data_IF_022215274723
#
_entry.id   IF_022215274723
#
_cell.length_a   1.000
_cell.length_b   1.000
_cell.length_c   1.000
_cell.angle_alpha   90.00
_cell.angle_beta   90.00
_cell.angle_gamma   90.00
#
_symmetry.space_group_name_H-M   'P 1'
#
loop_
_entity.id
_entity.type
_entity.pdbx_description
1 polymer ?
#
# COMPACT_ATOMS: atom_id res chain seq x y z
N UNK A 1 5.33 -20.30 -12.96
CA UNK A 1 5.90 -20.12 -13.98
C UNK A 1 7.14 -19.47 -13.35
N UNK A 2 6.41 -18.10 -13.07
CA UNK A 2 7.81 -17.40 -12.57
C UNK A 2 8.40 -18.12 -11.39
N UNK A 3 7.71 -18.68 -10.70
CA UNK A 3 8.86 -19.03 -9.24
C UNK A 3 9.55 -20.22 -9.78
N UNK A 4 9.21 -20.86 -10.90
CA UNK A 4 9.71 -21.73 -11.40
C UNK A 4 10.96 -22.12 -12.47
N UNK A 5 11.09 -19.83 -12.96
CA UNK A 5 12.46 -19.85 -13.64
C UNK A 5 13.22 -19.39 -12.54
N UNK A 6 13.17 -19.52 -11.09
CA UNK A 6 14.25 -18.85 -10.64
C UNK A 6 14.37 -17.02 -10.28
N UNK A 7 13.45 -16.49 -10.42
CA UNK A 7 13.11 -15.60 -10.38
C UNK A 7 12.58 -14.68 -9.12
N UNK A 8 12.96 -14.23 -8.51
CA UNK A 8 12.58 -13.67 -6.63
C UNK A 8 10.98 -12.91 -7.07
N UNK A 9 10.11 -13.03 -6.79
CA UNK A 9 8.84 -12.95 -6.09
C UNK A 9 8.60 -11.81 -4.88
N UNK A 10 8.23 -10.76 -5.83
CA UNK A 10 6.86 -9.97 -4.19
C UNK A 10 6.04 -9.46 -4.54
N UNK A 11 4.70 -10.04 -3.78
CA UNK A 11 3.30 -9.52 -3.97
C UNK A 11 3.21 -8.13 -3.08
N UNK A 12 3.18 -7.27 -4.15
CA UNK A 12 2.87 -5.94 -3.89
C UNK A 12 1.49 -5.02 -3.57
N UNK A 13 0.52 -5.00 -2.07
CA UNK A 13 -0.17 -4.70 -2.27
C UNK A 13 -0.75 -3.25 -1.21
N UNK A 14 -1.88 -2.62 -1.82
CA UNK A 14 -2.06 -1.52 -0.42
C UNK A 14 -3.37 -1.94 0.64
N UNK A 15 -3.59 -3.18 0.86
CA UNK A 15 -4.43 -4.06 1.62
C UNK A 15 -4.35 -3.22 2.82
N UNK A 16 -5.35 -2.78 3.20
CA UNK A 16 -5.20 -2.46 5.06
C UNK A 16 -6.24 -2.58 5.65
N UNK A 17 -7.37 -3.60 5.47
CA UNK A 17 -8.70 -3.90 5.99
C UNK A 17 -8.28 -5.50 6.51
N UNK A 18 -6.95 -6.06 6.37
CA UNK A 18 -7.04 -7.33 6.81
C UNK A 18 -5.48 -7.85 7.44
N UNK A 19 -5.08 -8.32 8.01
CA UNK A 19 -3.59 -8.95 8.38
C UNK A 19 -3.09 -9.41 6.93
N UNK A 20 -1.70 -9.70 7.00
CA UNK A 20 -0.97 -10.31 5.64
C UNK A 20 -1.17 -11.78 5.53
N UNK A 21 -1.88 -12.35 6.92
CA UNK A 21 -1.86 -13.80 7.06
C UNK A 21 -3.36 -14.32 6.43
N UNK A 22 -4.38 -13.37 6.84
CA UNK A 22 -6.05 -13.23 6.56
C UNK A 22 -5.83 -13.11 4.99
N UNK A 23 -5.00 -11.94 4.21
CA UNK A 23 -4.72 -11.67 2.95
C UNK A 23 -4.51 -12.67 2.47
N UNK A 24 -3.20 -13.55 2.82
CA UNK A 24 -2.58 -14.80 2.11
C UNK A 24 -3.63 -15.81 2.01
N UNK A 25 -3.89 -16.10 3.24
CA UNK A 25 -5.06 -17.47 3.19
C UNK A 25 -6.59 -17.03 1.85
N UNK A 26 -6.83 -15.88 1.67
CA UNK A 26 -7.98 -15.29 0.60
C UNK A 26 -7.07 -15.89 -0.82
N UNK A 27 -6.07 -14.97 -1.06
CA UNK A 27 -5.50 -15.43 -2.40
C UNK A 27 -4.95 -16.98 -2.45
N UNK A 28 -4.72 -17.93 -1.38
CA UNK A 28 -4.56 -19.23 -1.53
C UNK A 28 -5.90 -20.23 -1.85
N UNK A 29 -6.97 -19.32 -1.26
CA UNK A 29 -8.25 -20.32 -1.42
C UNK A 29 -8.89 -19.92 -2.75
N UNK A 30 -8.14 -18.84 -3.72
CA UNK A 30 -8.40 -18.43 -5.09
C UNK A 30 -7.14 -19.05 -6.04
N UNK A 31 -6.68 -20.49 -5.51
CA UNK A 31 -5.65 -21.02 -6.21
C UNK A 31 -3.80 -20.32 -6.34
N UNK A 32 -3.50 -19.34 -5.78
CA UNK A 32 -2.10 -19.01 -6.08
C UNK A 32 -1.82 -19.73 -4.69
N UNK A 33 -0.69 -19.85 -5.35
CA UNK A 33 0.50 -20.27 -4.58
C UNK A 33 1.50 -18.77 -4.06
N UNK A 34 1.63 -18.58 -2.52
CA UNK A 34 1.78 -17.75 -1.76
C UNK A 34 1.83 -18.09 -0.24
N UNK A 35 3.05 -17.28 -0.01
CA UNK A 35 3.18 -17.04 1.01
C UNK A 35 3.31 -15.59 2.31
N UNK A 36 2.80 -15.76 3.28
CA UNK A 36 2.85 -14.57 4.34
C UNK A 36 4.64 -13.14 4.00
N UNK A 37 5.80 -14.19 3.76
CA UNK A 37 6.72 -13.73 3.19
C UNK A 37 7.56 -13.20 2.41
N UNK A 38 6.33 -13.41 0.96
CA UNK A 38 6.05 -12.63 -0.16
C UNK A 38 5.68 -11.89 -0.63
N UNK A 39 4.80 -10.86 1.02
CA UNK A 39 3.31 -9.86 0.53
C UNK A 39 3.87 -8.72 1.39
N UNK A 40 4.65 -7.83 0.66
CA UNK A 40 4.98 -6.42 0.75
C UNK A 40 3.60 -5.42 1.12
N UNK A 41 3.21 -5.19 2.64
CA UNK A 41 1.90 -4.26 2.90
C UNK A 41 2.64 -3.18 3.46
N UNK A 42 2.04 -2.12 3.39
CA UNK A 42 1.58 -0.41 4.60
C UNK A 42 1.75 -0.94 5.80
N UNK A 43 1.08 -2.21 6.74
CA UNK A 43 0.87 -1.87 7.48
C UNK A 43 2.73 -2.60 8.11
N UNK A 44 3.23 -3.82 7.73
CA UNK A 44 4.77 -3.66 8.41
C UNK A 44 5.99 -2.38 8.25
N UNK A 45 5.80 -1.92 6.99
CA UNK A 45 6.36 -0.80 6.65
C UNK A 45 6.03 0.41 7.64
N UNK A 46 4.96 0.73 8.48
CA UNK A 46 4.87 1.53 9.43
C UNK A 46 4.90 1.03 10.69
N UNK A 47 4.90 -0.10 11.00
CA UNK A 47 5.82 -0.75 12.25
C UNK A 47 6.96 -0.55 12.14
N UNK A 48 7.47 -0.32 11.18
CA UNK A 48 9.36 -0.56 11.20
C UNK A 48 9.64 0.86 11.79
N UNK A 49 8.69 2.18 11.26
CA UNK A 49 8.60 3.38 11.18
C UNK A 49 8.74 3.90 12.50
N UNK A 50 7.65 3.18 13.21
CA UNK A 50 6.87 3.32 14.47
C UNK A 50 8.23 2.65 15.62
N UNK A 51 8.91 1.82 15.25
CA UNK A 51 9.62 1.09 16.45
C UNK A 51 10.81 2.03 16.00
N UNK A 52 11.63 2.49 14.85
CA UNK A 52 12.61 3.41 14.62
C UNK A 52 12.58 4.36 15.18
N UNK A 53 11.24 5.00 14.98
CA UNK A 53 11.30 6.40 15.62
C UNK A 53 10.73 6.74 17.08
N UNK A 54 10.61 5.26 17.76
CA UNK A 54 10.11 5.38 19.31
C UNK A 54 8.50 6.17 19.12
N UNK A 55 7.53 5.37 18.12
CA UNK A 55 6.36 6.26 17.81
C UNK A 55 5.47 5.73 19.04
N UNK A 56 4.90 5.54 19.70
CA UNK A 56 3.38 4.99 20.19
C UNK A 56 1.82 5.72 19.12
N UNK A 57 1.55 5.10 18.83
CA UNK A 57 0.46 4.93 17.84
C UNK A 57 -0.97 5.20 18.32
N UNK A 58 -1.89 5.74 18.32
CA UNK A 58 -3.04 6.15 18.21
C UNK A 58 -3.55 5.91 17.00
N UNK A 59 -4.18 4.38 17.05
CA UNK A 59 -4.60 3.22 16.08
C UNK A 59 -6.41 4.15 14.88
N UNK A 60 -6.23 4.18 13.66
CA UNK A 60 -7.34 4.76 13.18
C UNK A 60 -7.85 3.81 11.71
N UNK A 61 -7.78 2.47 11.91
CA UNK A 61 -7.55 1.66 11.03
C UNK A 61 -8.74 0.35 11.39
N UNK A 62 -8.86 -0.44 10.32
CA UNK A 62 -9.92 -1.69 10.67
C UNK A 62 -9.34 -2.47 11.76
N UNK A 63 -10.95 -3.39 11.84
CA UNK A 63 -10.38 -3.96 13.34
C UNK A 63 -9.14 -5.36 13.14
N UNK A 64 -9.54 -5.98 11.84
CA UNK A 64 -8.82 -6.80 11.41
C UNK A 64 -7.26 -6.74 11.05
N UNK A 65 -7.02 -5.48 11.09
CA UNK A 65 -5.59 -5.20 10.72
C UNK A 65 -4.75 -4.57 12.03
N UNK A 66 -5.36 -4.37 13.31
CA UNK A 66 -4.89 -4.03 14.70
C UNK A 66 -3.52 -5.11 14.73
N UNK A 67 -4.29 -6.66 14.61
CA UNK A 67 -2.96 -7.60 15.27
C UNK A 67 -1.66 -7.24 14.57
N UNK A 68 -1.83 -6.86 13.34
CA UNK A 68 -0.06 -6.40 12.72
C UNK A 68 0.59 -5.22 13.81
N UNK A 69 0.13 -5.01 14.27
CA UNK A 69 0.73 -3.86 15.58
C UNK A 69 0.44 -4.50 16.56
N UNK A 70 0.65 -5.71 17.09
CA UNK A 70 0.33 -5.75 18.63
C UNK A 70 1.91 -5.74 19.00
N UNK A 71 3.26 -5.81 18.38
CA UNK A 71 4.14 -5.69 19.04
C UNK A 71 4.53 -3.99 19.26
N UNK A 72 3.71 -3.17 18.33
CA UNK A 72 4.23 -1.70 19.40
C UNK A 72 3.56 -1.25 20.36
N UNK A 73 4.36 -0.23 21.05
CA UNK A 73 3.52 0.18 22.40
C UNK A 73 2.45 1.14 21.67
N UNK A 74 1.09 1.21 22.72
CA UNK A 74 0.03 2.12 21.99
C UNK A 74 -0.31 3.34 23.27
N UNK A 75 0.62 2.84 24.71
CA UNK A 75 0.02 4.00 25.95
C UNK A 75 0.44 5.12 25.29
N UNK A 76 0.20 6.40 25.81
CA UNK A 76 -0.24 7.36 25.76
C UNK A 76 0.88 8.01 24.32
N UNK A 77 -0.53 7.79 23.38
CA UNK A 77 -0.08 8.01 21.61
C UNK A 77 0.74 9.34 21.53
N UNK A 78 1.80 9.19 20.48
CA UNK A 78 2.35 10.77 20.34
C UNK A 78 2.36 10.69 18.15
N UNK A 79 1.90 9.92 17.94
CA UNK A 79 1.49 9.67 16.53
C UNK A 79 0.35 9.27 16.35
N UNK A 80 -0.62 9.64 14.91
CA UNK A 80 -1.39 9.01 14.76
C UNK A 80 -1.20 8.02 13.67
N UNK A 81 -1.71 6.76 13.07
CA UNK A 81 -1.99 5.56 12.30
C UNK A 81 -3.37 5.31 11.38
N UNK A 82 -3.37 6.00 10.27
CA UNK A 82 -4.34 5.96 10.06
C UNK A 82 -4.56 5.17 8.73
N UNK A 83 -5.27 4.03 8.57
CA UNK A 83 -5.31 3.10 7.47
C UNK A 83 -7.18 3.19 6.70
N UNK A 84 -7.56 2.32 6.01
CA UNK A 84 -8.54 1.99 5.62
C UNK A 84 -9.46 1.18 6.93
N UNK A 85 -10.63 2.07 7.23
CA UNK A 85 -10.92 1.58 8.35
C UNK A 85 -12.20 1.47 8.57
N UNK A 86 -12.57 1.50 7.31
CA UNK A 86 -14.32 0.96 6.89
C UNK A 86 -14.78 1.60 7.86
N UNK A 87 -15.83 0.88 8.69
CA UNK A 87 -17.19 1.38 9.75
C UNK A 87 -16.40 1.75 10.74
N UNK A 88 -14.86 1.78 11.12
CA UNK A 88 -14.18 2.58 12.32
C UNK A 88 -14.10 4.60 12.02
N UNK A 89 -14.57 4.65 10.55
CA UNK A 89 -14.59 5.94 10.43
C UNK A 89 -15.78 6.49 10.17
N UNK A 90 -15.94 6.67 12.02
CA UNK A 90 -16.71 7.44 12.48
C UNK A 90 -16.50 8.73 13.28
N UNK A 91 -17.62 9.68 13.43
CA UNK A 91 -17.08 10.99 13.58
C UNK A 91 -16.48 10.82 15.26
N UNK A 92 -16.96 10.30 16.02
CA UNK A 92 -16.21 9.60 17.56
C UNK A 92 -14.46 9.41 17.04
N UNK A 93 -14.71 8.61 16.32
CA UNK A 93 -12.99 7.50 15.97
C UNK A 93 -12.06 8.84 15.71
N UNK A 94 -12.74 9.63 14.06
CA UNK A 94 -12.02 10.85 13.72
C UNK A 94 -11.76 11.65 14.89
N UNK A 95 -12.61 12.16 15.88
CA UNK A 95 -12.05 12.76 16.81
C UNK A 95 -11.14 12.81 17.62
N UNK A 96 -11.29 11.84 17.89
CA UNK A 96 -10.16 10.85 18.98
C UNK A 96 -8.63 11.18 18.53
N UNK A 97 -8.31 10.41 16.92
CA UNK A 97 -7.63 10.95 16.29
C UNK A 97 -7.00 12.41 16.09
N UNK A 98 -7.96 13.28 15.96
CA UNK A 98 -7.90 14.66 15.48
C UNK A 98 -7.08 15.06 17.07
N UNK A 99 -8.24 14.72 18.16
CA UNK A 99 -7.53 15.35 19.65
C UNK A 99 -5.88 15.24 19.77
N UNK A 100 -5.84 13.98 19.27
CA UNK A 100 -4.43 13.56 19.28
C UNK A 100 -3.17 14.27 18.91
N UNK A 101 -3.49 14.32 17.53
CA UNK A 101 -2.83 15.22 16.91
C UNK A 101 -2.54 17.14 16.99
N UNK A 102 -4.21 17.73 17.28
CA UNK A 102 -3.57 18.62 17.55
C UNK A 102 -3.27 19.39 18.58
N UNK A 103 -2.93 18.33 20.13
CA UNK A 103 -2.65 18.36 21.52
C UNK A 103 -1.18 18.48 21.09
N UNK A 104 -0.83 18.08 19.89
CA UNK A 104 0.86 18.01 19.70
C UNK A 104 1.92 19.01 19.46
N UNK A 105 2.47 19.90 19.86
CA UNK A 105 3.80 20.73 19.29
C UNK A 105 3.93 20.48 17.46
N UNK A 106 4.15 19.00 17.50
CA UNK A 106 4.92 19.04 15.66
C UNK A 106 4.10 17.59 15.88
N UNK A 107 3.00 17.43 15.37
CA UNK A 107 1.84 16.22 15.20
C UNK A 107 2.47 15.34 13.95
N UNK A 108 2.79 14.36 14.45
CA UNK A 108 3.12 12.90 13.13
C UNK A 108 1.87 12.41 13.00
N UNK A 109 1.28 12.48 11.69
CA UNK A 109 0.63 11.77 11.12
C UNK A 109 1.07 10.74 9.66
N UNK A 110 1.04 9.42 10.02
CA UNK A 110 1.12 8.32 9.28
C UNK A 110 0.16 7.59 8.39
N UNK A 111 -0.11 7.73 7.24
CA UNK A 111 -1.13 7.04 6.55
C UNK A 111 -0.65 5.92 5.84
N UNK A 112 -1.44 4.83 5.95
CA UNK A 112 -1.19 3.60 4.97
C UNK A 112 -1.56 3.52 3.88
N UNK A 113 -2.10 4.40 3.19
CA UNK A 113 -2.35 4.62 1.82
C UNK A 113 -3.03 6.28 1.79
N UNK A 114 -3.05 6.32 0.00
CA UNK A 114 -3.63 7.32 -0.36
C UNK A 114 -4.64 7.63 -1.15
N UNK A 115 -5.22 6.47 -1.45
CA UNK A 115 -6.36 6.17 -2.30
C UNK A 115 -7.59 7.35 -2.36
N UNK A 116 -8.22 7.53 -2.98
CA UNK A 116 -9.30 8.23 -3.22
C UNK A 116 -10.68 7.43 -2.73
N UNK A 117 -10.90 6.22 -3.97
CA UNK A 117 -12.21 5.21 -3.69
C UNK A 117 -11.50 4.41 -4.50
N UNK A 118 -12.67 3.46 -4.05
CA UNK A 118 -12.00 1.79 -4.51
C UNK A 118 -13.74 1.73 -4.96
N UNK A 119 -13.71 -0.03 -5.56
CA UNK A 119 -15.07 -0.53 -6.05
C UNK A 119 -15.31 -2.20 -5.06
N UNK A 120 -16.70 -1.42 -4.91
CA UNK A 120 -16.68 -2.92 -3.91
C UNK A 120 -18.42 -3.39 -5.09
N UNK A 121 -18.48 -4.57 -4.54
CA UNK A 121 -19.36 -5.28 -5.70
C UNK A 121 -20.91 -4.26 -5.33
N UNK A 122 -21.37 -3.46 -4.43
CA UNK A 122 -22.25 -2.58 -4.27
C UNK A 122 -21.89 -1.27 -4.26
N UNK A 123 -20.73 -0.75 -5.05
CA UNK A 123 -20.50 0.70 -5.85
C UNK A 123 -18.78 1.03 -5.36
N UNK A 124 -19.27 2.75 -5.35
CA UNK A 124 -18.20 3.07 -5.35
C UNK A 124 -17.86 3.31 -3.47
N UNK A 125 -16.79 3.28 -2.75
CA UNK A 125 -16.40 3.75 -1.19
C UNK A 125 -15.34 4.75 -1.31
N UNK A 126 -15.16 5.53 -0.54
CA UNK A 126 -14.29 6.40 -0.06
C UNK A 126 -13.27 5.84 0.24
N UNK A 127 -12.12 6.09 -0.04
CA UNK A 127 -10.55 5.66 0.73
C UNK A 127 -9.92 6.15 1.91
N UNK A 128 -8.87 6.09 2.40
CA UNK A 128 -8.34 6.46 3.60
C UNK A 128 -7.93 7.70 3.12
N UNK A 129 -7.40 8.08 2.31
CA UNK A 129 -7.23 9.32 1.17
C UNK A 129 -8.06 10.53 2.23
N UNK A 130 -9.36 10.43 1.56
CA UNK A 130 -10.27 10.85 1.83
C UNK A 130 -10.91 11.56 3.23
N UNK A 131 -10.17 10.63 4.31
CA UNK A 131 -9.99 10.74 5.86
C UNK A 131 -9.02 11.12 6.36
N UNK A 132 -7.34 10.85 5.44
CA UNK A 132 -6.50 11.96 5.70
C UNK A 132 -6.77 12.76 5.55
N UNK A 133 -6.94 13.34 4.16
CA UNK A 133 -6.77 14.94 4.36
C UNK A 133 -7.92 15.89 5.12
N UNK A 134 -8.89 14.80 5.61
CA UNK A 134 -9.73 15.63 6.82
C UNK A 134 -9.07 15.50 8.18
N UNK A 135 -7.88 14.71 8.16
CA UNK A 135 -6.95 15.31 9.59
C UNK A 135 -5.72 16.49 9.29
N UNK A 136 -5.26 16.17 8.00
CA UNK A 136 -4.19 17.32 7.54
C UNK A 136 -4.58 18.67 7.14
N UNK A 137 -6.25 18.64 6.93
CA UNK A 137 -6.79 19.73 6.85
C UNK A 137 -7.07 20.53 8.32
N UNK A 138 -7.55 19.59 9.45
CA UNK A 138 -7.87 20.06 10.51
C UNK A 138 -6.60 20.65 11.54
N UNK A 139 -5.51 19.76 11.36
CA UNK A 139 -4.53 19.57 12.25
C UNK A 139 -3.40 20.63 11.80
N UNK A 140 -3.29 21.29 10.30
CA UNK A 140 -1.82 21.58 9.56
C UNK A 140 -1.13 20.95 9.15
N UNK A 141 -1.61 19.46 9.14
CA UNK A 141 0.03 18.15 9.19
C UNK A 141 -0.04 17.75 7.83
N UNK A 142 1.18 17.41 7.34
CA UNK A 142 1.07 16.63 6.33
C UNK A 142 1.07 15.21 6.41
N UNK A 143 0.55 14.33 6.29
CA UNK A 143 0.94 12.59 6.46
C UNK A 143 1.73 12.48 5.63
N UNK A 144 2.63 11.11 6.08
CA UNK A 144 3.62 10.39 5.99
C UNK A 144 3.19 9.50 4.74
N UNK A 145 2.66 8.89 3.94
CA UNK A 145 2.53 8.33 3.23
C UNK A 145 3.49 6.45 2.76
N UNK A 146 3.40 5.81 4.09
CA UNK A 146 3.81 4.60 3.27
C UNK A 146 3.49 3.21 2.70
N UNK A 147 2.39 3.26 2.26
CA UNK A 147 1.99 2.68 0.87
C UNK A 147 2.15 3.03 -0.40
N UNK A 148 2.28 2.12 -1.60
CA UNK A 148 2.22 2.72 -2.79
C UNK A 148 1.55 3.98 -3.21
N UNK A 149 1.74 5.14 -3.55
CA UNK A 149 2.86 5.05 -4.17
C UNK A 149 4.22 5.68 -3.53
N UNK A 150 4.22 5.14 -2.22
CA UNK A 150 5.63 5.96 -1.96
C UNK A 150 6.76 5.04 -1.90
N UNK A 151 7.64 6.03 -2.06
CA UNK A 151 9.27 5.34 -2.53
C UNK A 151 9.88 4.44 -1.53
N UNK A 152 9.43 4.39 -0.41
CA UNK A 152 10.39 3.87 0.66
C UNK A 152 9.30 2.22 0.88
N UNK A 153 8.33 2.29 -0.07
CA UNK A 153 7.23 0.95 -0.02
C UNK A 153 7.86 0.32 -0.80
N UNK A 154 8.47 0.72 -2.07
CA UNK A 154 9.43 -0.38 -3.39
C UNK A 154 10.62 -0.43 -3.14
N UNK A 155 11.64 0.61 -2.46
CA UNK A 155 13.19 0.22 -1.61
C UNK A 155 12.81 -0.60 -0.40
N UNK A 156 11.79 -0.63 0.46
CA UNK A 156 12.01 -1.63 0.96
C UNK A 156 11.66 -3.12 0.58
N UNK A 157 10.12 -3.30 -0.51
CA UNK A 157 10.36 -4.67 -0.97
C UNK A 157 11.99 -5.14 -1.73
N UNK A 158 12.70 -4.32 -2.26
CA UNK A 158 13.35 -4.06 -3.00
C UNK A 158 14.71 -5.13 -2.02
N UNK A 159 15.05 -3.94 -1.29
CA UNK A 159 15.86 -4.87 -0.40
C UNK A 159 15.30 -6.23 0.75
N UNK A 160 14.41 -5.66 0.62
CA UNK A 160 13.93 -7.49 1.39
C UNK A 160 14.25 -8.59 0.28
N UNK A 161 14.48 -8.66 -0.97
CA UNK A 161 14.78 -9.14 -2.40
C UNK A 161 15.67 -9.21 -2.60
N UNK A 162 17.13 -8.10 -1.97
CA UNK A 162 18.42 -7.94 -2.19
C UNK A 162 18.57 -8.10 -3.96
N UNK A 163 17.76 -7.18 -4.47
CA UNK A 163 17.51 -6.55 -6.00
C UNK A 163 17.95 -5.13 -6.21
N UNK A 164 18.77 -4.72 -7.06
CA UNK A 164 18.57 -3.18 -7.43
C UNK A 164 17.41 -3.23 -8.21
N UNK A 165 17.11 -1.27 -8.48
CA UNK A 165 15.53 -1.11 -9.09
C UNK A 165 15.74 -1.47 -10.54
N UNK A 166 17.02 -1.48 -10.87
CA UNK A 166 17.07 -1.93 -12.76
C UNK A 166 16.80 -3.09 -12.87
N UNK A 167 16.95 -3.93 -12.24
CA UNK A 167 16.81 -5.66 -12.07
C UNK A 167 15.18 -6.28 -11.93
N UNK A 168 14.48 -4.97 -11.61
CA UNK A 168 12.91 -5.22 -11.04
C UNK A 168 12.31 -4.63 -11.93
N UNK A 169 10.88 -5.69 -12.39
CA UNK A 169 9.76 -5.12 -12.96
C UNK A 169 8.53 -4.88 -12.10
N UNK A 170 8.20 -4.04 -11.84
CA UNK A 170 6.25 -4.01 -11.27
C UNK A 170 5.74 -4.08 -12.20
N UNK A 171 4.54 -4.99 -11.82
CA UNK A 171 3.29 -5.29 -12.94
C UNK A 171 2.20 -5.03 -12.04
N UNK A 172 1.34 -4.05 -12.39
CA UNK A 172 0.25 -3.73 -11.55
C UNK A 172 -0.99 -2.88 -12.61
N UNK A 173 -2.18 -2.74 -11.90
CA UNK A 173 -3.31 -2.38 -13.00
C UNK A 173 -3.47 -0.38 -12.19
N UNK A 174 -2.50 -0.08 -11.54
CA UNK A 174 -2.67 1.53 -11.28
C UNK A 174 -1.79 1.99 -11.68
N UNK A 175 -2.23 2.97 -13.08
CA UNK A 175 -1.17 3.66 -13.05
C UNK A 175 -0.11 4.75 -12.48
N UNK A 176 -0.77 5.03 -11.15
CA UNK A 176 -0.43 6.25 -10.59
C UNK A 176 0.10 5.00 -9.22
N UNK A 177 -0.33 4.67 -8.50
CA UNK A 177 0.57 3.63 -7.48
C UNK A 177 0.97 2.59 -7.91
N UNK A 178 1.16 1.60 -9.10
CA UNK A 178 1.73 0.71 -9.12
C UNK A 178 2.95 1.72 -10.40
N UNK A 179 2.56 1.95 -11.41
CA UNK A 179 3.54 2.05 -12.23
C UNK A 179 4.34 2.81 -12.15
N UNK A 180 3.32 4.36 -11.63
CA UNK A 180 4.53 5.42 -11.81
C UNK A 180 5.23 5.60 -10.19
N UNK A 181 4.90 4.63 -9.31
CA UNK A 181 5.33 4.22 -7.68
C UNK A 181 6.70 4.01 -8.34
N UNK A 182 7.00 2.84 -8.57
CA UNK A 182 7.81 1.88 -9.37
C UNK A 182 8.55 2.73 -10.31
N UNK A 183 8.20 3.46 -11.08
CA UNK A 183 9.00 4.08 -12.12
C UNK A 183 9.65 5.20 -11.35
N UNK A 184 8.93 5.89 -10.64
CA UNK A 184 10.10 6.73 -9.49
C UNK A 184 10.82 6.26 -8.77
N UNK A 185 11.06 5.22 -8.79
CA UNK A 185 12.35 4.06 -7.82
C UNK A 185 13.16 3.71 -8.57
N UNK A 186 13.22 3.60 -10.14
CA UNK A 186 13.92 3.24 -10.90
C UNK A 186 13.53 1.93 -11.08
N UNK A 187 12.44 1.11 -11.16
CA UNK A 187 12.24 -0.04 -11.51
C UNK A 187 11.13 0.33 -13.08
N UNK A 188 11.63 -1.19 -13.88
CA UNK A 188 10.54 -1.13 -14.86
C UNK A 188 9.13 -1.36 -14.53
N UNK A 189 8.00 -0.42 -15.08
CA UNK A 189 6.72 -1.02 -15.06
C UNK A 189 6.06 -1.49 -16.22
N UNK A 190 5.20 -2.64 -16.29
CA UNK A 190 4.14 -2.99 -17.15
C UNK A 190 2.63 -2.71 -16.14
N UNK A 191 1.71 -2.31 -17.28
CA UNK A 191 0.37 -2.06 -16.88
C UNK A 191 -0.42 -3.01 -17.41
N UNK A 192 -1.37 -3.86 -16.49
CA UNK A 192 -2.64 -4.67 -16.98
C UNK A 192 -3.70 -3.98 -17.53
N UNK A 193 -4.26 -4.69 -18.05
CA UNK A 193 -5.75 -4.04 -18.79
C UNK A 193 -6.63 -4.58 -18.26
N UNK A 194 -6.38 -4.92 -16.69
CA UNK A 194 -7.41 -5.56 -15.74
C UNK A 194 -7.46 -4.34 -14.44
N UNK A 195 -8.52 -5.27 -13.17
CA UNK A 195 -8.69 -4.23 -12.19
C UNK A 195 -9.02 -2.83 -12.44
N UNK A 196 -8.23 -2.09 -12.05
CA UNK A 196 -8.52 -0.66 -11.92
C UNK A 196 -8.42 0.41 -13.14
N UNK A 197 -7.50 -0.48 -14.22
CA UNK A 197 -7.06 -0.37 -15.70
C UNK A 197 -8.19 0.65 -16.09
N UNK A 198 -8.16 1.74 -16.61
CA UNK A 198 -8.82 2.62 -17.72
C UNK A 198 -8.37 2.69 -19.39
N UNK A 199 -9.19 2.73 -20.24
CA UNK A 199 -8.23 3.22 -21.20
C UNK A 199 -7.73 4.35 -21.51
N UNK A 200 -8.33 5.78 -20.87
CA UNK A 200 -7.70 6.95 -20.69
C UNK A 200 -6.53 6.96 -19.83
N UNK A 201 -5.80 5.75 -19.23
CA UNK A 201 -4.47 5.69 -18.50
C UNK A 201 -3.58 5.52 -19.90
N UNK A 202 -4.03 5.15 -21.04
CA UNK A 202 -2.76 5.11 -21.50
C UNK A 202 -2.38 6.48 -22.34
N UNK A 203 -3.28 7.65 -22.17
CA UNK A 203 -3.04 8.95 -22.40
C UNK A 203 -2.43 9.68 -21.04
N UNK A 204 -1.97 8.85 -19.97
CA UNK A 204 -1.86 9.88 -18.65
C UNK A 204 -0.42 10.55 -18.95
N UNK A 205 -0.54 11.78 -18.39
CA UNK A 205 -0.10 12.92 -18.76
C UNK A 205 1.50 13.12 -18.25
N UNK A 206 1.66 11.97 -17.54
CA UNK A 206 3.19 12.21 -16.22
C UNK A 206 3.68 11.03 -16.23
N UNK A 207 2.92 9.46 -16.44
CA UNK A 207 2.70 8.19 -16.79
C UNK A 207 3.01 7.72 -17.75
N UNK A 208 4.20 6.90 -18.09
CA UNK A 208 4.18 5.80 -19.13
C UNK A 208 4.84 4.28 -19.16
N UNK A 209 3.85 3.49 -19.20
CA UNK A 209 4.38 2.39 -18.71
C UNK A 209 5.59 1.89 -19.52
N UNK A 210 6.56 0.76 -19.79
CA UNK A 210 6.96 0.06 -20.41
C UNK A 210 6.52 -0.48 -21.05
N UNK A 211 5.45 -1.35 -21.12
CA UNK A 211 4.61 -1.63 -21.76
C UNK A 211 3.39 -2.36 -21.47
N UNK A 212 1.86 -2.18 -22.29
CA UNK A 212 0.51 -2.30 -21.59
C UNK A 212 0.56 -3.51 -22.30
N UNK A 213 0.17 -4.87 -21.69
CA UNK A 213 -0.76 -6.34 -21.31
C UNK A 213 -2.24 -5.87 -21.10
N UNK A 214 -2.48 -7.54 -21.88
CA UNK A 214 -3.78 -7.54 -21.68
C UNK A 214 -4.21 -7.97 -19.75
N UNK A 215 -3.27 -9.10 -19.10
CA UNK A 215 -3.14 -9.36 -18.15
C UNK A 215 -2.32 -9.75 -17.54
N UNK A 216 -2.04 -10.81 -16.68
CA UNK A 216 -0.66 -10.78 -15.75
C UNK A 216 -0.12 -11.89 -16.42
N UNK A 217 -0.98 -12.82 -17.45
CA UNK A 217 -0.36 -14.50 -17.87
C UNK A 217 0.49 -13.37 -18.78
N UNK A 218 -0.05 -12.61 -19.69
CA UNK A 218 0.77 -12.06 -21.51
C UNK A 218 2.39 -11.52 -19.94
N UNK A 219 1.92 -10.68 -19.17
CA UNK A 219 3.26 -9.87 -18.45
C UNK A 219 4.22 -10.73 -18.44
N UNK A 220 3.70 -12.66 -17.71
CA UNK A 220 4.75 -13.17 -17.43
C UNK A 220 5.53 -13.99 -18.79
N UNK A 221 4.02 -14.19 -19.73
CA UNK A 221 4.88 -14.43 -21.17
C UNK A 221 5.99 -13.71 -21.73
N UNK A 222 6.06 -11.97 -21.30
CA UNK A 222 7.04 -11.45 -21.80
C UNK A 222 8.23 -11.25 -21.13
N UNK A 223 8.19 -11.42 -20.02
CA UNK A 223 8.93 -11.77 -19.16
C UNK A 223 9.80 -12.60 -19.20
N UNK A 224 9.64 -14.13 -19.35
CA UNK A 224 10.68 -15.29 -19.43
C UNK A 224 11.10 -15.53 -20.94
N UNK A 225 10.41 -14.60 -22.22
CA UNK A 225 11.51 -14.81 -23.23
C UNK A 225 12.32 -13.76 -23.20
N UNK A 226 12.68 -12.67 -22.19
CA UNK A 226 13.61 -12.12 -22.11
C UNK A 226 14.94 -12.60 -21.35
N UNK A 227 14.45 -13.36 -20.39
CA UNK A 227 16.04 -14.28 -19.90
C UNK A 227 16.14 -14.98 -21.00
#
# INVERSE_FOLDING_TARGET
RIKASGLKLRFCTNETQATREKFVKKLQGMGFDISVAEVAAPAPAACRILKERSLRPHLLVHNDLVPEFAEIDKANPNCVVIGDAAENFTYANLNEAFRVLIGMEKPVLISLGRGRYYKETDGLKLDVGAYMKALEYACDVQAEVVGKPAKMFFESALAEMGVPPQQAIMIGDDIVNDVGGAQRCGLRALQVRTGKYRPCDENHPHVKPDAYVNNLAEAVDIILQQL
#
